data_IF_453989747328
#
_entry.id   IF_453989747328
#
_cell.length_a   1.000
_cell.length_b   1.000
_cell.length_c   1.000
_cell.angle_alpha   90.00
_cell.angle_beta   90.00
_cell.angle_gamma   90.00
#
_symmetry.space_group_name_H-M   'P 1'
#
loop_
_entity.id
_entity.type
_entity.pdbx_description
1 polymer ?
#
# COMPACT_ATOMS: atom_id res chain seq x y z
N UNK A 1 -5.67 48.02 -35.27
CA UNK A 1 -4.87 49.09 -36.37
C UNK A 1 -3.69 49.90 -36.37
N UNK A 2 -2.27 49.32 -36.77
CA UNK A 2 -1.25 50.27 -37.10
C UNK A 2 0.43 49.56 -36.87
N UNK A 3 0.71 48.53 -37.68
CA UNK A 3 2.29 48.64 -37.96
C UNK A 3 3.28 48.92 -37.41
N UNK A 4 4.80 48.23 -37.51
CA UNK A 4 5.27 47.11 -38.50
C UNK A 4 6.71 47.21 -38.52
N UNK A 5 7.35 46.11 -38.38
CA UNK A 5 8.72 45.88 -38.58
C UNK A 5 9.69 46.55 -37.64
N UNK A 6 10.83 46.23 -38.13
CA UNK A 6 11.64 44.79 -37.96
C UNK A 6 13.26 45.04 -37.88
N UNK A 7 14.08 44.18 -38.30
CA UNK A 7 15.80 43.71 -38.13
C UNK A 7 16.35 44.28 -37.40
N UNK A 8 17.76 43.41 -37.27
CA UNK A 8 18.16 42.69 -37.86
C UNK A 8 20.10 42.88 -37.00
N UNK A 9 21.11 41.56 -37.21
CA UNK A 9 22.24 41.81 -37.04
C UNK A 9 22.40 41.54 -35.52
N UNK A 10 23.69 41.04 -34.70
CA UNK A 10 25.31 40.61 -35.44
C UNK A 10 25.40 39.69 -34.32
N UNK A 11 26.24 38.51 -34.75
CA UNK A 11 27.36 37.30 -34.39
C UNK A 11 27.99 38.10 -32.82
N UNK A 12 28.00 36.82 -31.98
CA UNK A 12 29.28 36.51 -31.59
C UNK A 12 29.69 34.88 -31.58
N UNK A 13 30.47 34.22 -32.61
CA UNK A 13 31.13 32.79 -32.60
C UNK A 13 32.27 33.04 -31.39
N UNK A 14 31.88 31.93 -30.50
CA UNK A 14 33.04 31.32 -29.18
C UNK A 14 32.98 30.21 -29.90
N UNK A 15 34.22 29.61 -30.35
CA UNK A 15 34.48 28.25 -30.50
C UNK A 15 35.01 27.44 -29.08
N UNK A 16 34.46 26.15 -28.45
CA UNK A 16 35.51 26.08 -27.65
C UNK A 16 35.51 24.13 -28.13
N UNK A 17 36.34 23.81 -28.49
CA UNK A 17 36.76 22.88 -29.04
C UNK A 17 36.49 21.79 -28.13
N UNK A 18 35.77 20.58 -27.89
CA UNK A 18 35.78 19.55 -26.76
C UNK A 18 36.15 18.22 -27.77
N UNK A 19 37.28 18.00 -27.51
CA UNK A 19 37.72 16.78 -27.95
C UNK A 19 37.65 15.16 -27.12
N UNK A 20 36.97 14.39 -27.15
CA UNK A 20 36.57 13.23 -26.65
C UNK A 20 36.20 11.74 -27.06
N UNK A 21 37.41 10.62 -27.52
CA UNK A 21 37.07 9.64 -27.98
C UNK A 21 35.87 8.81 -28.34
N UNK A 22 35.59 8.04 -29.10
CA UNK A 22 34.82 6.69 -29.10
C UNK A 22 35.74 5.64 -28.90
N UNK A 23 35.26 4.86 -27.69
CA UNK A 23 35.61 3.43 -28.17
C UNK A 23 34.78 2.52 -26.96
N UNK A 24 34.05 1.97 -28.14
CA UNK A 24 32.72 0.86 -27.60
C UNK A 24 33.69 -0.51 -27.72
N UNK A 25 33.46 -2.09 -27.64
CA UNK A 25 32.98 -2.02 -26.42
C UNK A 25 33.26 -3.58 -25.90
N UNK A 26 33.21 -3.27 -24.52
CA UNK A 26 33.21 -4.83 -23.74
C UNK A 26 32.35 -5.31 -23.68
N UNK A 27 32.01 -6.65 -24.00
CA UNK A 27 30.62 -7.33 -23.66
C UNK A 27 31.21 -8.38 -22.16
N UNK A 28 30.50 -8.11 -21.57
CA UNK A 28 30.30 -9.05 -20.13
C UNK A 28 29.31 -9.71 -20.36
N UNK A 29 29.65 -11.33 -20.66
CA UNK A 29 29.10 -12.62 -20.78
C UNK A 29 29.40 -12.72 -19.56
N UNK A 30 28.49 -12.81 -18.21
CA UNK A 30 28.71 -13.21 -16.82
C UNK A 30 27.19 -14.07 -16.47
N UNK A 31 26.86 -14.58 -17.23
CA UNK A 31 25.31 -15.50 -16.56
C UNK A 31 25.85 -15.98 -15.40
N UNK A 32 25.16 -15.53 -14.23
CA UNK A 32 25.33 -16.37 -13.01
C UNK A 32 24.85 -17.13 -12.92
N UNK A 33 26.00 -18.57 -12.30
CA UNK A 33 25.83 -19.70 -11.91
C UNK A 33 24.26 -20.00 -11.70
N UNK A 34 23.37 -21.01 -12.16
CA UNK A 34 21.98 -20.88 -11.38
C UNK A 34 22.36 -21.49 -10.39
N UNK A 35 21.31 -21.19 -9.75
CA UNK A 35 20.94 -21.90 -8.09
C UNK A 35 20.42 -23.13 -8.05
N UNK A 36 21.27 -24.25 -7.48
CA UNK A 36 20.13 -25.22 -7.17
C UNK A 36 19.06 -25.35 -6.12
N UNK A 37 18.24 -25.63 -6.98
CA UNK A 37 17.07 -26.23 -6.25
C UNK A 37 17.26 -26.91 -4.66
N UNK A 38 16.64 -25.97 -3.64
CA UNK A 38 15.43 -27.02 -2.61
C UNK A 38 14.95 -25.64 -1.52
N UNK A 39 13.98 -25.03 -1.40
CA UNK A 39 13.43 -24.37 -0.75
C UNK A 39 12.48 -25.85 -0.11
N UNK A 40 12.89 -25.86 1.17
CA UNK A 40 11.45 -26.94 1.96
C UNK A 40 10.61 -26.01 1.46
N UNK A 41 9.55 -26.43 1.02
CA UNK A 41 8.61 -26.13 1.21
C UNK A 41 7.59 -26.48 2.66
N UNK A 42 8.18 -25.39 3.33
CA UNK A 42 7.21 -24.86 4.64
C UNK A 42 5.91 -24.62 3.92
N UNK A 43 5.05 -25.93 4.16
CA UNK A 43 3.35 -25.14 3.99
C UNK A 43 3.32 -24.16 5.35
N UNK A 44 2.93 -22.95 5.35
CA UNK A 44 2.30 -22.12 6.31
C UNK A 44 1.41 -22.94 6.79
N UNK A 45 1.75 -23.88 7.92
CA UNK A 45 0.97 -24.03 9.05
C UNK A 45 -0.15 -22.99 9.33
N UNK A 46 -1.12 -22.84 9.06
CA UNK A 46 -2.17 -21.89 9.45
C UNK A 46 -2.71 -22.05 10.95
N UNK A 47 -1.14 -22.41 12.13
CA UNK A 47 -1.76 -21.94 13.32
C UNK A 47 -2.28 -20.31 13.57
N UNK A 48 -2.62 -20.23 13.77
CA UNK A 48 -2.86 -18.48 14.56
C UNK A 48 -1.89 -18.27 15.30
N UNK A 49 -1.15 -17.73 14.75
CA UNK A 49 -0.24 -16.52 15.68
C UNK A 49 -0.26 -16.25 16.62
N UNK A 50 0.43 -16.54 17.60
CA UNK A 50 0.02 -15.95 19.32
C UNK A 50 -0.49 -14.88 19.09
N UNK A 51 -2.42 -14.84 19.86
CA UNK A 51 -2.31 -13.68 20.24
C UNK A 51 -1.55 -12.78 21.23
N UNK A 52 -1.55 -11.87 21.39
CA UNK A 52 -0.42 -11.07 21.83
C UNK A 52 -1.24 -11.70 23.40
N UNK A 53 -0.37 -11.39 24.48
CA UNK A 53 -1.07 -12.71 25.75
C UNK A 53 -2.22 -11.76 26.63
N UNK A 54 -2.84 -10.75 26.51
CA UNK A 54 -3.85 -9.83 26.81
C UNK A 54 -4.71 -9.31 26.44
N UNK A 55 -5.07 -9.94 25.01
CA UNK A 55 -6.14 -9.36 24.27
C UNK A 55 -6.66 -10.72 24.08
N UNK A 56 -7.92 -10.15 24.08
CA UNK A 56 -9.37 -11.16 24.15
C UNK A 56 -9.68 -11.48 22.81
N UNK A 57 -9.58 -11.90 21.78
CA UNK A 57 -10.11 -12.25 20.59
C UNK A 57 -11.49 -12.09 20.22
N UNK A 58 -12.44 -12.31 21.29
CA UNK A 58 -13.65 -11.57 21.26
C UNK A 58 -13.65 -10.12 21.28
N UNK A 59 -13.22 -9.89 22.09
CA UNK A 59 -13.14 -8.20 22.05
C UNK A 59 -12.62 -7.45 21.15
N UNK A 60 -11.35 -7.91 20.38
CA UNK A 60 -10.47 -7.63 19.73
C UNK A 60 -11.35 -7.39 18.50
N UNK A 61 -12.06 -8.20 17.86
CA UNK A 61 -13.21 -8.55 17.02
C UNK A 61 -14.63 -7.56 16.63
N UNK A 62 -15.01 -7.54 18.42
CA UNK A 62 -15.70 -6.36 18.12
C UNK A 62 -15.87 -4.94 18.39
N UNK A 63 -14.63 -4.82 18.45
CA UNK A 63 -13.92 -3.09 18.56
C UNK A 63 -13.10 -3.30 16.51
N UNK A 64 -12.70 -4.14 15.97
CA UNK A 64 -12.61 -4.36 14.45
C UNK A 64 -13.84 -3.69 13.97
N UNK A 65 -14.52 -4.54 14.77
CA UNK A 65 -15.84 -3.70 14.01
C UNK A 65 -16.58 -2.77 13.73
N UNK A 66 -16.80 -3.11 15.05
CA UNK A 66 -17.45 -1.06 15.72
C UNK A 66 -16.56 0.08 14.95
N UNK A 67 -15.30 -0.16 15.42
CA UNK A 67 -14.43 1.07 14.51
C UNK A 67 -13.98 1.49 13.21
N UNK A 68 -14.12 -0.02 12.51
CA UNK A 68 -14.52 0.45 11.29
C UNK A 68 -16.13 0.57 10.32
N UNK A 69 -16.98 0.36 11.08
CA UNK A 69 -18.52 0.89 10.92
C UNK A 69 -18.69 2.41 11.33
N UNK A 70 -17.88 2.69 12.07
CA UNK A 70 -17.70 4.09 12.72
C UNK A 70 -17.05 4.90 12.00
N UNK A 71 -15.48 4.66 11.72
CA UNK A 71 -14.87 5.41 10.38
C UNK A 71 -15.61 5.44 9.28
N UNK A 72 -16.12 4.30 8.71
CA UNK A 72 -17.15 4.53 7.46
C UNK A 72 -18.10 5.46 7.11
N UNK A 73 -19.09 5.14 8.94
CA UNK A 73 -20.04 5.98 9.25
C UNK A 73 -19.73 7.94 8.91
N UNK A 74 -18.67 7.97 9.19
CA UNK A 74 -18.21 9.35 9.38
C UNK A 74 -17.75 9.72 7.70
N UNK A 75 -17.12 8.76 7.00
CA UNK A 75 -16.40 9.33 5.56
C UNK A 75 -17.96 9.43 4.72
N UNK A 76 -19.04 9.02 4.88
CA UNK A 76 -20.18 8.69 4.31
C UNK A 76 -20.76 9.85 4.85
N UNK A 77 -20.64 10.05 6.10
CA UNK A 77 -21.56 10.96 6.88
C UNK A 77 -23.16 10.54 6.64
N UNK A 78 -23.03 9.07 7.27
CA UNK A 78 -24.42 8.53 7.54
C UNK A 78 -24.55 8.25 8.83
N UNK A 79 -25.83 7.65 9.38
CA UNK A 79 -25.69 7.03 10.67
C UNK A 79 -24.97 5.39 10.72
N UNK A 80 -24.07 5.40 11.67
CA UNK A 80 -23.64 3.90 11.78
C UNK A 80 -24.36 2.84 12.04
N UNK A 81 -25.81 2.67 12.26
CA UNK A 81 -26.50 1.77 12.16
C UNK A 81 -26.87 1.27 10.63
N UNK A 82 -26.90 2.21 9.51
CA UNK A 82 -27.32 2.19 8.34
C UNK A 82 -26.08 1.24 7.54
N UNK A 83 -24.59 1.17 8.17
CA UNK A 83 -23.60 0.44 7.71
C UNK A 83 -23.95 -0.93 8.68
N UNK A 84 -23.85 -2.06 7.88
CA UNK A 84 -24.10 -3.01 7.60
C UNK A 84 -22.46 -4.18 7.85
N UNK A 85 -22.39 -5.03 9.00
CA UNK A 85 -21.20 -6.06 8.95
C UNK A 85 -21.63 -7.11 7.90
N UNK A 86 -20.95 -7.61 7.02
CA UNK A 86 -21.50 -8.20 5.54
C UNK A 86 -20.07 -9.67 6.34
N UNK A 87 -18.68 -9.41 7.10
CA UNK A 87 -17.87 -11.04 7.28
C UNK A 87 -16.75 -10.08 7.95
N UNK A 88 -16.14 -10.54 9.17
CA UNK A 88 -15.47 -10.26 9.59
C UNK A 88 -14.41 -11.78 10.00
N UNK A 89 -13.24 -11.55 9.60
CA UNK A 89 -12.13 -12.84 9.44
C UNK A 89 -10.57 -12.20 10.40
N UNK A 90 -9.94 -13.28 10.96
CA UNK A 90 -9.11 -12.95 11.29
C UNK A 90 -7.89 -13.26 10.11
N UNK A 91 -7.21 -12.32 9.82
CA UNK A 91 -5.67 -11.87 8.99
C UNK A 91 -4.88 -11.52 9.42
N UNK A 92 -3.42 -12.30 9.29
CA UNK A 92 -1.96 -11.83 9.13
C UNK A 92 -1.62 -10.67 7.72
N UNK A 93 -1.47 -9.26 8.87
CA UNK A 93 -0.51 -8.43 7.60
C UNK A 93 0.54 -8.56 7.28
N UNK A 94 1.08 -8.50 6.04
CA UNK A 94 2.44 -8.21 6.13
C UNK A 94 3.59 -7.17 6.56
N UNK A 95 2.99 -6.39 6.90
CA UNK A 95 3.59 -4.78 7.49
C UNK A 95 2.37 -4.22 8.97
N UNK A 96 2.83 -3.58 9.30
CA UNK A 96 2.76 -2.62 10.09
C UNK A 96 1.56 -1.58 9.34
N UNK A 97 1.57 -1.72 8.46
CA UNK A 97 0.18 -0.47 7.49
C UNK A 97 -0.82 -1.47 7.32
N UNK A 98 -0.71 -2.76 8.05
CA UNK A 98 -1.85 -3.74 7.70
C UNK A 98 -2.17 -4.16 5.87
N UNK A 99 -0.98 -3.95 5.38
CA UNK A 99 -0.60 -4.32 3.81
C UNK A 99 -1.63 -3.26 3.02
N UNK A 100 -1.63 -1.83 3.61
CA UNK A 100 -2.28 -0.63 2.57
C UNK A 100 -1.33 0.38 2.66
N UNK A 101 -0.38 0.26 1.46
CA UNK A 101 0.59 1.23 0.57
C UNK A 101 -0.22 2.29 0.64
N UNK A 102 0.01 3.16 1.72
CA UNK A 102 0.03 5.43 1.83
C UNK A 102 1.27 5.77 1.27
N UNK A 103 0.70 6.42 -0.20
CA UNK A 103 2.09 7.32 -0.87
C UNK A 103 2.80 8.29 0.40
N UNK A 104 4.10 8.16 0.54
CA UNK A 104 4.97 8.90 1.68
C UNK A 104 4.89 8.45 3.19
N UNK A 105 4.50 7.11 3.06
CA UNK A 105 4.35 6.53 4.60
C UNK A 105 4.76 5.42 4.73
N UNK A 106 6.18 5.12 5.36
CA UNK A 106 6.81 4.02 5.62
C UNK A 106 6.11 2.93 6.33
N UNK A 107 6.02 1.53 5.94
CA UNK A 107 5.24 0.68 6.97
C UNK A 107 6.57 -0.17 7.77
N UNK A 108 6.58 -0.66 8.84
CA UNK A 108 7.14 -2.03 9.13
C UNK A 108 7.26 -3.15 8.77
N UNK A 109 8.25 -3.93 8.58
CA UNK A 109 8.15 -5.40 7.82
C UNK A 109 8.00 -6.12 8.91
N UNK A 110 7.08 -5.85 9.59
CA UNK A 110 6.80 -6.74 11.08
C UNK A 110 5.06 -7.27 10.52
N UNK A 111 4.76 -8.84 10.57
CA UNK A 111 3.75 -9.39 10.17
C UNK A 111 3.08 -9.15 12.07
N UNK A 112 1.64 -8.37 11.08
CA UNK A 112 0.94 -8.07 12.34
C UNK A 112 -0.24 -8.42 11.90
N UNK A 113 -0.77 -9.35 12.85
CA UNK A 113 -2.43 -9.75 13.54
C UNK A 113 -3.52 -9.26 13.69
N UNK A 114 -4.40 -9.23 12.86
CA UNK A 114 -5.53 -8.15 13.04
C UNK A 114 -6.80 -8.72 12.30
N UNK A 115 -7.63 -8.27 11.66
CA UNK A 115 -9.04 -8.55 10.96
C UNK A 115 -9.14 -8.06 9.75
N UNK A 116 -9.80 -8.72 8.71
CA UNK A 116 -10.61 -8.03 7.78
C UNK A 116 -11.80 -8.44 8.01
N UNK A 117 -12.70 -6.75 8.04
CA UNK A 117 -13.74 -5.92 7.99
C UNK A 117 -14.56 -5.93 6.14
N UNK A 118 -15.47 -6.71 6.07
CA UNK A 118 -16.55 -5.89 5.07
C UNK A 118 -17.50 -5.63 5.23
N UNK A 119 -17.93 -4.46 4.95
CA UNK A 119 -18.82 -3.76 5.14
C UNK A 119 -19.60 -3.55 4.26
N UNK A 120 -20.92 -3.15 4.48
CA UNK A 120 -21.85 -2.91 3.33
C UNK A 120 -23.13 -1.79 3.85
N UNK A 121 -22.85 -0.60 2.78
CA UNK A 121 -23.95 0.23 2.61
C UNK A 121 -24.73 0.80 1.37
N UNK A 122 -25.56 0.82 0.96
CA UNK A 122 -26.95 1.31 -0.26
C UNK A 122 -26.03 0.17 -1.29
N UNK A 123 -26.03 -1.37 -1.03
CA UNK A 123 -25.31 -2.10 -1.74
C UNK A 123 -23.69 -2.31 -2.61
N UNK A 124 -23.00 -0.93 -1.81
CA UNK A 124 -21.36 -0.81 -2.07
C UNK A 124 -20.85 -1.65 -0.69
N UNK A 125 -19.77 -2.44 -1.59
CA UNK A 125 -18.93 -3.08 -0.22
C UNK A 125 -17.57 -2.19 0.02
N UNK A 126 -17.13 -2.17 1.04
CA UNK A 126 -15.97 -1.67 1.44
C UNK A 126 -15.01 -2.35 2.85
N UNK A 127 -13.52 -2.68 2.27
CA UNK A 127 -12.75 -3.51 3.00
C UNK A 127 -12.09 -2.50 4.12
N UNK A 128 -12.17 -3.05 5.26
CA UNK A 128 -11.28 -2.47 6.59
C UNK A 128 -9.98 -3.67 6.70
N UNK A 129 -9.24 -2.89 6.83
CA UNK A 129 -8.03 -3.50 7.73
C UNK A 129 -7.87 -3.05 9.18
N UNK A 130 -7.91 -3.94 9.90
CA UNK A 130 -7.61 -3.59 11.57
C UNK A 130 -6.47 -4.41 12.24
N UNK A 131 -5.48 -3.68 12.73
CA UNK A 131 -4.82 -4.80 14.00
C UNK A 131 -5.91 -5.36 15.06
N UNK A 132 -5.16 -6.36 15.73
CA UNK A 132 -5.59 -7.60 16.78
C UNK A 132 -6.69 -6.70 17.91
N UNK A 133 -6.45 -5.40 18.21
CA UNK A 133 -7.48 -4.65 18.69
C UNK A 133 -8.39 -4.24 18.62
N UNK A 134 -8.82 -4.03 17.33
CA UNK A 134 -9.50 -2.96 16.52
C UNK A 134 -9.02 -1.67 16.42
N UNK A 135 -8.25 -1.17 17.28
CA UNK A 135 -7.90 0.25 17.78
C UNK A 135 -7.54 1.07 16.29
N UNK A 136 -6.37 0.40 15.55
CA UNK A 136 -5.99 1.01 13.97
C UNK A 136 -7.34 0.57 13.56
N UNK A 137 -7.34 1.41 12.18
CA UNK A 137 -8.94 0.57 11.18
C UNK A 137 -8.24 1.85 9.98
N UNK A 138 -8.27 0.83 8.77
CA UNK A 138 -7.99 1.07 7.97
C UNK A 138 -8.69 0.89 6.50
N UNK A 139 -9.53 1.54 5.98
CA UNK A 139 -10.01 1.66 4.38
C UNK A 139 -9.01 1.02 3.57
N UNK A 140 -9.26 -0.39 2.97
CA UNK A 140 -8.68 -1.20 2.09
C UNK A 140 -9.09 -0.52 0.60
N UNK A 141 -10.40 -0.74 0.22
CA UNK A 141 -10.83 -0.04 -0.67
C UNK A 141 -11.16 1.43 -1.17
N UNK A 142 -10.33 1.99 -1.91
CA UNK A 142 -10.97 3.28 -2.35
C UNK A 142 -12.77 3.51 -2.85
N UNK A 143 -12.96 4.24 -2.17
CA UNK A 143 -14.95 4.45 -2.50
C UNK A 143 -14.71 4.94 -3.59
N UNK A 144 -15.11 4.49 -4.92
CA UNK A 144 -15.60 4.04 -6.33
C UNK A 144 -16.59 5.09 -6.47
#
# INVERSE_FOLDING_TARGET
MKIKAGSIVLLLSILIAACGAPATPTSIPTSPPSLPTSAPSMLPTMAPSPLDPGTNPAEGQEAAVANSRQDLAQRLSVDVGAVIMVSVEAVEWPDGCLGIQTPGIMCTTVITPGYRVILEISGKQYEYHTNERGSVVRLATPLS
#
